data_IF_682680341660
#
_entry.id   IF_682680341660
#
_cell.length_a   1.000
_cell.length_b   1.000
_cell.length_c   1.000
_cell.angle_alpha   90.00
_cell.angle_beta   90.00
_cell.angle_gamma   90.00
#
_symmetry.space_group_name_H-M   'P 1'
#
loop_
_entity.id
_entity.type
_entity.pdbx_description
1 polymer ?
#
# COMPACT_ATOMS: atom_id res chain seq x y z
N UNK A 1 22.07 6.04 -23.22
CA UNK A 1 21.87 6.34 -22.34
C UNK A 1 20.67 5.23 -21.16
N UNK A 2 21.18 4.60 -20.24
CA UNK A 2 20.22 3.96 -19.39
C UNK A 2 19.15 4.63 -18.64
N UNK A 3 18.06 4.48 -19.43
CA UNK A 3 17.13 5.48 -18.09
C UNK A 3 16.89 4.38 -16.87
N UNK A 4 17.78 4.37 -16.14
CA UNK A 4 17.40 3.35 -14.70
C UNK A 4 16.17 4.21 -14.08
N UNK A 5 15.16 2.90 -14.29
CA UNK A 5 13.77 2.92 -13.42
C UNK A 5 14.09 4.06 -12.01
N UNK A 6 13.44 4.35 -11.08
CA UNK A 6 13.72 5.09 -10.27
C UNK A 6 14.08 3.72 -8.73
N UNK A 7 14.35 3.36 -8.18
CA UNK A 7 14.74 2.84 -6.92
C UNK A 7 13.54 2.82 -6.16
N UNK A 8 12.88 1.52 -5.81
CA UNK A 8 11.42 1.53 -5.20
C UNK A 8 12.14 2.20 -4.02
N UNK A 9 13.13 2.92 -3.12
CA UNK A 9 13.25 3.58 -2.41
C UNK A 9 13.20 5.51 -3.05
N UNK A 10 13.98 5.62 -4.16
CA UNK A 10 13.04 6.89 -4.89
C UNK A 10 11.88 7.05 -4.91
N UNK A 11 10.71 6.20 -5.19
CA UNK A 11 9.45 6.24 -5.65
C UNK A 11 8.91 6.22 -4.24
N UNK A 12 9.21 5.43 -3.02
CA UNK A 12 8.60 5.64 -1.61
C UNK A 12 8.64 6.92 -1.12
N UNK A 13 9.50 7.79 -1.08
CA UNK A 13 10.47 9.07 -0.75
C UNK A 13 9.55 9.78 -1.19
N UNK A 14 9.53 10.20 -2.81
CA UNK A 14 8.60 11.05 -3.56
C UNK A 14 7.50 10.86 -3.07
N UNK A 15 6.68 9.49 -2.68
CA UNK A 15 4.83 9.08 -2.36
C UNK A 15 5.51 10.19 -1.29
N UNK A 16 6.03 10.14 -0.07
CA UNK A 16 6.51 10.69 1.04
C UNK A 16 6.00 12.04 1.15
N UNK A 17 6.86 12.44 0.24
CA UNK A 17 6.85 13.87 -0.05
C UNK A 17 5.33 14.71 -0.52
N UNK A 18 5.29 14.00 -1.29
CA UNK A 18 3.63 14.39 -1.99
C UNK A 18 2.49 13.96 -0.84
N UNK A 19 2.65 12.75 -0.03
CA UNK A 19 1.68 13.26 1.00
C UNK A 19 1.74 14.37 2.01
N UNK A 20 2.55 14.54 2.23
CA UNK A 20 3.22 15.44 3.50
C UNK A 20 3.01 17.06 2.75
N UNK A 21 2.88 17.11 1.33
CA UNK A 21 2.74 17.90 0.92
C UNK A 21 0.86 18.19 0.87
N UNK A 22 0.57 17.65 0.62
CA UNK A 22 -1.28 17.57 0.46
C UNK A 22 -1.80 17.63 1.67
N UNK A 23 -0.61 16.93 2.59
CA UNK A 23 -1.86 17.12 4.71
C UNK A 23 -1.00 18.39 5.09
N UNK A 24 0.13 19.07 4.63
CA UNK A 24 0.29 20.60 4.86
C UNK A 24 -0.67 21.37 4.44
N UNK A 25 -0.94 21.53 3.19
CA UNK A 25 -2.25 21.82 2.34
C UNK A 25 -3.47 22.25 2.75
N UNK A 26 -3.76 20.68 3.49
CA UNK A 26 -4.90 20.56 4.22
C UNK A 26 -5.26 21.09 5.36
N UNK A 27 -4.20 21.12 6.25
CA UNK A 27 -4.08 21.65 7.82
C UNK A 27 -3.99 23.40 7.52
N UNK A 28 -3.29 23.65 6.44
CA UNK A 28 -3.67 25.16 6.22
C UNK A 28 -5.09 25.68 5.45
N UNK A 29 -5.65 25.15 4.95
CA UNK A 29 -7.20 25.33 4.69
C UNK A 29 -7.92 24.92 6.19
N UNK A 30 -7.49 24.08 6.66
CA UNK A 30 -8.49 23.80 8.18
C UNK A 30 -8.66 24.54 8.98
N UNK A 31 -6.72 25.33 9.01
CA UNK A 31 -6.85 26.24 10.05
C UNK A 31 -7.29 28.14 9.99
N UNK A 32 -7.72 28.15 8.36
CA UNK A 32 -8.29 29.05 7.84
C UNK A 32 -9.35 29.56 7.92
N UNK A 33 -10.71 28.04 7.58
CA UNK A 33 -11.71 28.04 7.05
C UNK A 33 -12.78 27.60 8.28
N UNK A 34 -12.17 27.39 9.39
CA UNK A 34 -12.57 26.26 10.69
C UNK A 34 -13.52 24.94 10.48
N UNK A 35 -13.08 23.99 10.98
CA UNK A 35 -13.60 22.72 10.74
C UNK A 35 -14.85 22.27 10.73
N UNK A 36 -15.45 22.43 9.19
CA UNK A 36 -16.92 21.13 9.42
C UNK A 36 -16.26 20.44 9.59
N UNK A 37 -16.95 19.60 11.10
CA UNK A 37 -16.41 18.10 11.41
C UNK A 37 -16.76 16.86 10.25
N UNK A 38 -17.27 16.95 9.36
CA UNK A 38 -17.40 16.44 7.57
C UNK A 38 -16.24 15.89 7.47
N UNK A 39 -15.28 17.39 7.09
CA UNK A 39 -13.97 16.97 6.54
C UNK A 39 -12.91 16.29 6.94
N UNK A 40 -12.69 16.43 8.09
CA UNK A 40 -12.43 15.31 9.27
C UNK A 40 -12.64 14.11 8.85
N UNK A 41 -14.37 13.43 9.25
CA UNK A 41 -14.66 12.31 8.59
C UNK A 41 -14.64 11.90 7.57
N UNK A 42 -13.91 12.73 6.26
CA UNK A 42 -13.64 12.44 4.53
C UNK A 42 -12.42 12.28 4.83
N UNK A 43 -11.81 12.76 5.51
CA UNK A 43 -10.23 12.01 5.71
C UNK A 43 -10.21 10.92 6.33
N UNK A 44 -10.56 10.59 7.83
CA UNK A 44 -10.55 9.50 8.47
C UNK A 44 -10.89 8.19 7.50
N UNK A 45 -11.53 8.58 7.00
CA UNK A 45 -12.61 7.41 6.03
C UNK A 45 -11.43 6.87 4.66
N UNK A 46 -11.21 8.16 4.10
CA UNK A 46 -10.00 7.86 3.33
C UNK A 46 -8.58 7.13 4.13
N UNK A 47 -8.38 7.60 5.35
CA UNK A 47 -7.21 6.69 5.64
C UNK A 47 -7.45 5.26 5.77
N UNK A 48 -9.24 5.26 6.35
CA UNK A 48 -9.38 3.87 6.54
C UNK A 48 -9.85 2.64 5.64
N UNK A 49 -9.78 3.35 4.38
CA UNK A 49 -10.47 3.03 3.21
C UNK A 49 -8.31 2.71 2.02
N UNK A 50 -7.30 3.65 2.57
CA UNK A 50 -6.46 2.99 2.28
C UNK A 50 -5.60 1.93 3.17
N UNK A 51 -6.00 1.75 4.61
CA UNK A 51 -5.43 0.46 4.98
C UNK A 51 -6.06 -0.35 5.37
N UNK A 52 -7.33 -0.51 4.42
CA UNK A 52 -7.84 -1.65 3.96
C UNK A 52 -7.30 -2.36 2.90
N UNK A 53 -7.21 -1.55 1.36
CA UNK A 53 -6.16 -2.03 0.35
C UNK A 53 -4.55 -2.53 0.62
N UNK A 54 -4.29 -1.95 1.86
CA UNK A 54 -2.95 -1.97 2.39
C UNK A 54 -2.90 -3.89 2.78
N UNK A 55 -4.51 -3.84 3.52
CA UNK A 55 -4.77 -5.37 4.43
C UNK A 55 -4.70 -5.97 3.16
N UNK A 56 -5.31 -5.90 2.13
CA UNK A 56 -5.95 -6.67 1.29
C UNK A 56 -4.79 -7.46 0.10
N UNK A 57 -3.73 -6.45 0.24
CA UNK A 57 -2.66 -6.76 -0.68
C UNK A 57 -1.72 -7.68 0.03
N UNK A 58 -1.78 -7.24 1.53
CA UNK A 58 -0.89 -8.45 2.21
C UNK A 58 -1.78 -9.77 2.54
N UNK A 59 -3.03 -9.69 2.31
CA UNK A 59 -3.22 -10.82 2.41
C UNK A 59 -3.70 -11.94 0.75
N UNK A 60 -3.77 -10.97 -0.29
CA UNK A 60 -3.46 -11.94 -2.08
C UNK A 60 -1.91 -12.24 -1.63
N UNK A 61 -0.72 -11.49 -1.55
CA UNK A 61 1.00 -11.84 -1.43
C UNK A 61 0.71 -13.42 -0.31
N UNK A 62 0.38 -13.39 0.99
CA UNK A 62 0.09 -14.71 1.50
C UNK A 62 -0.95 -15.43 1.34
N UNK A 63 -1.44 -15.50 0.24
CA UNK A 63 -2.04 -16.59 -0.49
C UNK A 63 -1.31 -17.07 -1.53
N UNK A 64 -1.14 -16.31 -2.11
CA UNK A 64 -0.13 -16.95 -3.13
C UNK A 64 1.18 -17.66 -2.31
N UNK A 65 1.39 -17.22 -1.97
CA UNK A 65 2.89 -17.66 -0.72
C UNK A 65 2.59 -19.43 -0.42
N UNK A 66 0.96 -19.58 0.20
CA UNK A 66 0.91 -20.58 0.44
C UNK A 66 0.54 -21.52 -0.45
N UNK A 67 -0.66 -21.11 -1.99
CA UNK A 67 -0.31 -21.76 -3.17
C UNK A 67 0.87 -22.44 -3.58
N UNK A 68 2.29 -21.68 -3.50
CA UNK A 68 3.48 -21.87 -4.11
C UNK A 68 3.61 -22.66 -3.14
N UNK A 69 3.91 -22.86 -1.86
CA UNK A 69 4.22 -23.89 -1.19
C UNK A 69 3.64 -25.02 -1.64
N UNK A 70 2.44 -25.27 -1.33
CA UNK A 70 1.38 -26.39 -1.55
C UNK A 70 1.70 -26.51 -2.99
N UNK A 71 2.04 -26.14 -3.88
CA UNK A 71 2.07 -26.92 -5.62
C UNK A 71 3.80 -27.72 -5.78
N UNK A 72 4.71 -26.89 -4.92
CA UNK A 72 6.30 -27.43 -4.53
C UNK A 72 5.93 -28.60 -3.60
N UNK A 73 5.43 -28.59 -2.75
CA UNK A 73 5.01 -29.77 -1.58
C UNK A 73 4.82 -31.00 -2.65
N UNK A 74 3.39 -30.77 -3.67
CA UNK A 74 2.82 -31.43 -4.64
C UNK A 74 3.75 -32.21 -5.43
N UNK A 75 4.66 -31.64 -6.24
CA UNK A 75 5.83 -31.80 -7.01
C UNK A 75 6.88 -32.83 -6.83
N UNK A 76 7.30 -32.03 -5.36
CA UNK A 76 8.18 -32.79 -4.61
C UNK A 76 7.71 -34.09 -4.35
N UNK A 77 5.94 -34.32 -3.70
CA UNK A 77 5.66 -36.14 -3.60
C UNK A 77 5.50 -36.86 -4.99
N UNK A 78 5.21 -35.88 -6.05
CA UNK A 78 5.00 -36.24 -7.36
C UNK A 78 6.55 -37.07 -7.90
N UNK A 79 7.50 -36.43 -7.80
CA UNK A 79 8.65 -37.01 -7.48
C UNK A 79 9.38 -37.95 -6.99
N UNK A 80 8.40 -38.16 -5.91
CA UNK A 80 8.98 -39.21 -5.27
C UNK A 80 8.66 -40.57 -5.09
N UNK A 81 7.82 -40.84 -6.45
CA UNK A 81 6.69 -42.16 -6.64
C UNK A 81 7.78 -43.03 -8.08
N UNK A 82 8.59 -41.95 -8.31
CA UNK A 82 9.69 -42.83 -9.71
C UNK A 82 11.15 -42.98 -8.32
#
# INVERSE_FOLDING_TARGET
>A
MTIQAPSSTSQLALTLEQFVSKAEAFLQNHYTVGSDSQDIQQILKAIADLQLDVDNEALEAEFELVQEKRDLLNDYYNSAWF
#
